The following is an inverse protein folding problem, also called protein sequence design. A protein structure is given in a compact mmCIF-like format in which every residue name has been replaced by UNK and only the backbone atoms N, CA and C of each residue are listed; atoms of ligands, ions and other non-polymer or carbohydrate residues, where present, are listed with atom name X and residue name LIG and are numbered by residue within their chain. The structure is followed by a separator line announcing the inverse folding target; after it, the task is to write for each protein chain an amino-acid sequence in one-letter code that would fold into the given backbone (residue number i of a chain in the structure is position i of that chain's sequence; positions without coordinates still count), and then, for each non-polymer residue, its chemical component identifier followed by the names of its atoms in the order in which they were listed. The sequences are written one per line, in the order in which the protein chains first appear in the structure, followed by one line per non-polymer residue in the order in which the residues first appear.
data_IF_349917677104
#
_entry.id   IF_349917677104
#
_cell.length_a   1.000
_cell.length_b   1.000
_cell.length_c   1.000
_cell.angle_alpha   90.00
_cell.angle_beta   90.00
_cell.angle_gamma   90.00
#
_symmetry.space_group_name_H-M   'P 1'
#
loop_
_entity.id
_entity.type
_entity.pdbx_description
1 polymer ?
#
# COMPACT_ATOMS: atom_id res chain seq x y z
N UNK A 1 -12.19 -12.47 2.45
CA UNK A 1 -10.99 -11.52 2.92
C UNK A 1 -10.94 -11.13 1.52
N UNK A 2 -10.66 -9.59 1.02
CA UNK A 2 -10.44 -9.84 -0.56
C UNK A 2 -9.51 -8.37 -0.63
N UNK A 3 -7.79 -9.01 -0.64
CA UNK A 3 -7.19 -7.80 -0.81
C UNK A 3 -7.63 -7.22 -2.25
N UNK A 4 -6.89 -6.40 -3.15
CA UNK A 4 -7.11 -5.97 -4.54
C UNK A 4 -6.09 -5.51 -4.97
N UNK A 5 -5.03 -5.38 -5.89
CA UNK A 5 -4.57 -4.50 -6.49
C UNK A 5 -5.27 -3.44 -6.97
N UNK A 6 -4.72 -1.97 -6.78
CA UNK A 6 -5.08 -1.00 -7.11
C UNK A 6 -4.19 -0.55 -7.83
N UNK A 7 -4.81 -0.09 -9.26
CA UNK A 7 -3.94 0.52 -10.22
C UNK A 7 -4.60 2.10 -10.24
N UNK A 8 -3.64 3.17 -10.11
CA UNK A 8 -3.98 4.48 -10.03
C UNK A 8 -3.53 5.53 -11.49
N UNK A 9 -4.38 6.52 -11.94
CA UNK A 9 -3.79 7.19 -12.86
C UNK A 9 -2.92 8.60 -12.75
N UNK A 10 -1.83 7.75 -13.78
CA UNK A 10 -0.29 8.63 -13.93
C UNK A 10 -0.96 9.89 -14.82
N UNK A 11 -1.00 11.22 -13.97
CA UNK A 11 -0.59 11.94 -14.65
C UNK A 11 0.35 12.76 -14.66
N UNK A 12 1.09 12.74 -16.35
CA UNK A 12 2.25 13.14 -16.31
C UNK A 12 2.78 13.82 -17.57
N UNK A 13 3.55 15.32 -17.40
CA UNK A 13 4.27 15.92 -18.62
C UNK A 13 5.90 15.73 -18.58
N UNK A 14 6.31 16.66 -19.06
CA UNK A 14 8.00 16.92 -19.24
C UNK A 14 8.08 17.19 -18.22
N UNK A 15 7.87 17.53 -16.71
CA UNK A 15 8.20 18.08 -15.63
C UNK A 15 7.81 16.51 -14.30
N UNK A 16 7.72 15.43 -14.64
CA UNK A 16 7.63 14.27 -14.53
C UNK A 16 6.08 14.09 -13.99
N UNK A 17 5.43 13.14 -12.93
CA UNK A 17 4.62 12.18 -12.79
C UNK A 17 3.84 12.86 -11.77
N UNK A 18 2.52 12.84 -11.65
CA UNK A 18 1.79 13.01 -10.56
C UNK A 18 0.65 11.83 -10.48
N UNK A 19 -0.03 11.36 -9.38
CA UNK A 19 -1.18 10.70 -9.18
C UNK A 19 -1.80 11.08 -8.06
N UNK A 20 -2.99 11.56 -8.54
CA UNK A 20 -3.96 12.10 -7.34
C UNK A 20 -4.86 11.00 -6.55
N UNK A 21 -4.94 10.88 -5.36
CA UNK A 21 -5.78 9.98 -4.67
C UNK A 21 -6.81 10.39 -3.77
N UNK A 22 -7.99 10.41 -4.15
CA UNK A 22 -9.68 10.83 -3.67
C UNK A 22 -9.43 9.70 -2.68
N UNK A 23 -10.11 10.08 -2.01
CA UNK A 23 -11.13 9.38 -0.41
C UNK A 23 -12.39 8.96 -1.33
N UNK A 24 -13.35 7.75 -1.06
CA UNK A 24 -13.89 7.17 -1.54
C UNK A 24 -14.43 7.59 -3.11
N UNK A 25 -13.37 7.72 -4.15
CA UNK A 25 -12.96 6.91 -5.50
C UNK A 25 -12.13 5.98 -5.30
N UNK A 26 -11.01 6.28 -5.75
CA UNK A 26 -10.10 5.06 -6.03
C UNK A 26 -9.71 4.49 -5.14
N UNK A 27 -9.86 4.97 -3.38
CA UNK A 27 -9.86 4.26 -2.58
C UNK A 27 -10.90 4.39 -1.58
N UNK A 28 -11.73 2.81 -1.54
CA UNK A 28 -12.66 2.81 -1.05
C UNK A 28 -13.28 2.55 0.18
N UNK A 29 -12.65 3.81 1.23
CA UNK A 29 -12.80 4.42 2.22
C UNK A 29 -12.41 5.57 2.39
N UNK A 30 -12.56 6.09 3.41
CA UNK A 30 -12.65 7.60 4.02
C UNK A 30 -11.00 7.56 4.36
N UNK A 31 -10.07 8.91 3.82
CA UNK A 31 -8.69 8.91 4.64
C UNK A 31 -8.82 9.69 6.26
N UNK A 32 -8.20 8.79 7.35
CA UNK A 32 -8.33 9.16 8.85
C UNK A 32 -6.65 9.74 8.81
N UNK A 33 -5.79 9.13 8.25
CA UNK A 33 -4.51 8.87 8.45
C UNK A 33 -3.80 8.84 7.22
N UNK A 34 -2.44 9.34 6.92
CA UNK A 34 -1.62 8.80 5.83
C UNK A 34 -0.21 8.65 6.58
N UNK A 35 0.53 7.86 6.45
CA UNK A 35 2.15 7.91 6.55
C UNK A 35 2.72 7.18 6.02
N UNK A 36 3.95 7.42 6.56
CA UNK A 36 5.11 6.70 5.08
C UNK A 36 6.64 6.59 6.63
N UNK A 37 6.70 5.17 6.00
CA UNK A 37 8.17 4.80 5.87
C UNK A 37 9.31 4.60 5.17
N UNK A 38 10.39 4.79 5.58
CA UNK A 38 11.49 5.52 5.32
C UNK A 38 12.86 5.07 5.85
N UNK A 39 13.80 5.08 5.01
CA UNK A 39 15.45 4.41 5.43
C UNK A 39 15.03 3.19 6.69
N UNK A 40 14.52 2.01 6.16
CA UNK A 40 14.64 0.88 6.34
C UNK A 40 15.62 -0.18 6.09
N UNK A 41 16.12 -0.25 7.15
CA UNK A 41 17.40 -0.79 7.62
C UNK A 41 17.33 -2.70 6.51
N UNK A 42 18.16 -2.82 5.83
CA UNK A 42 18.34 -4.13 4.36
C UNK A 42 17.60 -5.61 5.66
N UNK A 43 17.38 -5.83 6.70
CA UNK A 43 17.18 -6.53 7.62
C UNK A 43 15.36 -6.48 7.96
N UNK A 44 14.55 -5.14 7.54
CA UNK A 44 13.90 -4.28 8.29
C UNK A 44 12.60 -4.36 8.33
N UNK A 45 11.92 -6.25 8.04
CA UNK A 45 10.80 -6.65 7.90
C UNK A 45 10.06 -6.11 9.12
N UNK A 46 8.74 -5.56 9.02
CA UNK A 46 8.19 -4.80 9.74
C UNK A 46 6.55 -5.29 9.12
N UNK A 47 5.59 -4.81 10.30
CA UNK A 47 4.28 -5.23 10.14
C UNK A 47 3.52 -6.24 10.58
N UNK A 48 4.17 -7.02 11.53
CA UNK A 48 3.90 -8.54 11.80
C UNK A 48 3.02 -8.42 12.56
N UNK A 49 1.70 -8.27 12.09
CA UNK A 49 0.70 -7.68 13.29
C UNK A 49 -0.86 -7.85 12.17
N UNK A 50 -1.95 -7.84 12.77
CA UNK A 50 -3.33 -7.74 12.13
C UNK A 50 -4.00 -6.70 12.81
N UNK A 51 -5.07 -5.98 11.94
CA UNK A 51 -5.51 -5.07 12.01
C UNK A 51 -7.22 -5.38 12.46
N UNK A 52 -8.07 -4.96 13.68
CA UNK A 52 -9.50 -5.76 13.33
C UNK A 52 -10.37 -4.59 13.11
N UNK A 53 -9.97 -3.40 12.81
CA UNK A 53 -11.37 -2.29 12.17
C UNK A 53 -10.22 -1.53 11.07
N UNK A 54 -8.48 -1.17 10.97
CA UNK A 54 -8.28 -0.15 10.07
C UNK A 54 -8.13 -1.43 8.77
N UNK A 55 -8.51 -0.33 7.95
CA UNK A 55 -8.15 -0.70 6.39
C UNK A 55 -7.27 0.34 5.87
N UNK A 56 -5.98 -0.45 4.82
CA UNK A 56 -5.14 0.39 4.61
C UNK A 56 -4.76 -0.07 2.71
N UNK A 57 -4.55 1.05 2.37
CA UNK A 57 -3.49 1.02 1.01
C UNK A 57 -2.19 1.52 1.54
N UNK A 58 -1.54 0.31 0.17
CA UNK A 58 -0.03 -0.32 0.90
C UNK A 58 0.54 0.78 -0.60
N UNK A 59 1.53 1.54 -0.91
CA UNK A 59 2.08 2.32 -1.64
C UNK A 59 3.38 2.34 -1.44
N UNK A 60 4.18 1.78 -2.77
CA UNK A 60 5.93 2.03 -3.33
C UNK A 60 5.92 3.27 -3.16
N UNK A 61 6.33 3.86 -2.74
CA UNK A 61 6.68 5.43 -3.65
C UNK A 61 8.06 5.48 -4.25
N UNK A 62 8.85 4.25 -3.95
CA UNK A 62 10.42 4.37 -4.30
C UNK A 62 11.27 3.22 -4.27
N UNK A 63 12.22 2.30 -5.01
CA UNK A 63 12.40 0.97 -4.55
C UNK A 63 11.37 0.49 -5.09
N UNK A 64 11.91 -0.57 -4.13
CA UNK A 64 11.00 -1.63 -3.78
C UNK A 64 10.22 -2.37 -3.04
N UNK A 65 9.26 -3.23 -2.34
CA UNK A 65 9.02 -3.49 -1.09
C UNK A 65 7.97 -4.47 -1.31
N UNK A 66 8.93 -5.66 -0.67
CA UNK A 66 7.65 -6.95 -0.21
C UNK A 66 6.71 -7.31 0.49
N UNK A 67 5.60 -6.85 0.48
CA UNK A 67 4.20 -7.25 1.62
C UNK A 67 4.18 -8.45 1.88
N UNK A 68 4.26 -9.29 2.86
CA UNK A 68 3.42 -10.86 3.17
C UNK A 68 2.16 -10.33 3.69
N UNK A 69 1.30 -10.62 2.86
CA UNK A 69 0.23 -10.75 3.61
C UNK A 69 -0.35 -12.69 4.24
N UNK A 70 -0.68 -12.95 5.36
CA UNK A 70 -1.30 -14.12 6.11
C UNK A 70 -2.63 -14.15 6.41
N UNK A 71 -3.62 -15.25 5.85
CA UNK A 71 -4.94 -15.22 6.88
C UNK A 71 -4.99 -16.44 6.92
N UNK A 72 -6.16 -16.57 7.70
CA UNK A 72 -6.19 -17.90 8.48
C UNK A 72 -6.84 -19.03 7.15
N UNK A 73 -6.18 -19.17 6.11
CA UNK A 73 -6.12 -20.04 4.99
C UNK A 73 -4.97 -19.58 4.37
N UNK A 74 -3.92 -20.06 4.58
CA UNK A 74 -2.51 -20.14 4.02
C UNK A 74 -2.21 -19.61 2.98
N UNK A 75 -2.34 -18.81 2.40
CA UNK A 75 -2.26 -17.50 1.51
C UNK A 75 -0.67 -16.73 1.64
N UNK A 76 0.18 -17.24 1.02
CA UNK A 76 1.29 -15.69 1.03
C UNK A 76 1.27 -15.08 -0.55
N UNK A 77 0.88 -14.03 -0.65
CA UNK A 77 0.79 -12.93 -0.93
C UNK A 77 2.04 -12.12 -1.27
N UNK A 78 2.84 -12.06 -2.34
CA UNK A 78 3.83 -10.79 -2.83
C UNK A 78 3.47 -10.27 -3.44
N UNK A 79 3.50 -9.05 -3.19
CA UNK A 79 3.28 -7.74 -3.94
C UNK A 79 5.13 -7.01 -3.66
N UNK A 80 5.39 -6.78 -4.84
CA UNK A 80 6.75 -6.36 -4.78
C UNK A 80 6.84 -5.12 -5.70
#
# INVERSE_FOLDING_TARGET
MKFEELNFDILGDERGALIALHANQQIPFSFQRVFYIYNVTDDGKRGCHANRKSEFVLICLHGKCRVKLRCDKEREHIVV
#
